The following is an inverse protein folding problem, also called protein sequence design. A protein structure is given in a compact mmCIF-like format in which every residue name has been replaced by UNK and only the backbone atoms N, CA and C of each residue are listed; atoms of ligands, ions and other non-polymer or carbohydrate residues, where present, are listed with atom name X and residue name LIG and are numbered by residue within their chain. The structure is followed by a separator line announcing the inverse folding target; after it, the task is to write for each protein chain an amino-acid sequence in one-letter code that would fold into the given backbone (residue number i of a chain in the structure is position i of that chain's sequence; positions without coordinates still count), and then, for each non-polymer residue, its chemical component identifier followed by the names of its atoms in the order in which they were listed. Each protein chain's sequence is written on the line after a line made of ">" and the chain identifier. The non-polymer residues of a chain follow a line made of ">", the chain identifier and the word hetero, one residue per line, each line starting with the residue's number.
data_IF_701577910276
#
_entry.id   IF_701577910276
#
_cell.length_a   1.000
_cell.length_b   1.000
_cell.length_c   1.000
_cell.angle_alpha   90.00
_cell.angle_beta   90.00
_cell.angle_gamma   90.00
#
_symmetry.space_group_name_H-M   'P 1'
#
loop_
_entity.id
_entity.type
_entity.pdbx_description
1 polymer ?
#
# COMPACT_ATOMS: atom_id res chain seq x y z
N UNK A 1 -3.31 -14.32 13.19
CA UNK A 1 -2.36 -13.57 13.73
C UNK A 1 -2.39 -12.31 12.35
N UNK A 2 -2.39 -11.24 12.97
CA UNK A 2 -3.05 -10.22 12.15
C UNK A 2 -1.94 -9.68 11.44
N UNK A 3 -1.46 -9.32 10.16
CA UNK A 3 -0.35 -8.44 9.60
C UNK A 3 -0.64 -6.88 9.59
N UNK A 4 0.60 -6.78 9.92
CA UNK A 4 0.41 -5.21 8.99
C UNK A 4 1.89 -4.59 8.00
N UNK A 5 1.02 -4.31 6.65
CA UNK A 5 1.67 -3.97 5.99
C UNK A 5 2.20 -2.95 5.82
N UNK A 6 3.38 -2.21 5.96
CA UNK A 6 3.37 -0.46 5.52
C UNK A 6 4.47 -0.50 4.21
N UNK A 7 4.02 0.67 3.79
CA UNK A 7 4.27 0.31 2.61
C UNK A 7 4.19 2.20 2.65
N UNK A 8 5.67 2.58 2.49
CA UNK A 8 6.55 4.02 2.14
C UNK A 8 6.15 4.27 0.54
N UNK A 9 5.81 5.45 0.17
CA UNK A 9 5.52 6.02 -1.02
C UNK A 9 6.19 7.25 -1.42
N UNK A 10 7.08 7.69 -2.07
CA UNK A 10 7.81 8.67 -2.82
C UNK A 10 7.66 8.60 -4.19
N UNK A 11 6.50 9.65 -5.17
CA UNK A 11 6.90 10.01 -6.26
C UNK A 11 6.41 8.93 -7.32
N UNK A 12 5.52 7.70 -6.63
CA UNK A 12 5.55 5.95 -7.31
C UNK A 12 3.53 6.13 -7.35
N UNK A 13 2.81 6.83 -8.02
CA UNK A 13 1.36 6.73 -7.94
C UNK A 13 0.63 5.34 -8.85
N UNK A 14 1.35 5.45 -9.52
CA UNK A 14 1.02 4.14 -10.68
C UNK A 14 1.46 2.71 -10.18
N UNK A 15 2.94 2.64 -9.52
CA UNK A 15 2.74 1.69 -8.68
C UNK A 15 1.71 1.57 -7.61
N UNK A 16 1.85 2.44 -6.69
CA UNK A 16 1.05 2.23 -6.04
C UNK A 16 -0.55 2.18 -5.87
N UNK A 17 -0.79 2.52 -7.07
CA UNK A 17 -1.80 1.72 -7.64
C UNK A 17 -2.02 -0.14 -7.87
N UNK A 18 -1.68 -0.26 -8.51
CA UNK A 18 -1.19 -1.60 -8.50
C UNK A 18 -1.13 -2.49 -7.10
N UNK A 19 0.02 -2.22 -6.71
CA UNK A 19 0.05 -2.63 -5.55
C UNK A 19 -1.56 -2.61 -4.73
N UNK A 20 -1.72 -1.43 -4.24
CA UNK A 20 -3.36 -1.70 -3.28
C UNK A 20 -3.84 -2.44 -4.40
N UNK A 21 -4.14 -2.48 -5.65
CA UNK A 21 -5.66 -3.62 -5.77
C UNK A 21 -4.59 -4.94 -5.96
N UNK A 22 -3.98 -4.87 -6.03
CA UNK A 22 -3.23 -6.86 -5.35
C UNK A 22 -3.09 -6.94 -4.16
N UNK A 23 -3.55 -6.39 -3.05
CA UNK A 23 -4.03 -6.43 -1.75
C UNK A 23 -5.31 -6.63 -1.92
N UNK A 24 -6.25 -5.99 -2.41
CA UNK A 24 -8.02 -6.16 -2.56
C UNK A 24 -8.22 -7.53 -2.66
N UNK A 25 -7.21 -8.24 -3.69
CA UNK A 25 -7.83 -9.55 -4.31
C UNK A 25 -6.77 -10.94 -3.58
N UNK A 26 -6.15 -10.48 -2.57
CA UNK A 26 -5.81 -11.33 -1.27
C UNK A 26 -6.57 -12.80 -1.02
N UNK A 27 -6.46 -13.68 -0.77
CA UNK A 27 -7.03 -15.04 0.01
C UNK A 27 -7.37 -14.61 1.37
N UNK A 28 -5.94 -13.92 2.23
CA UNK A 28 -6.08 -14.31 3.39
C UNK A 28 -6.25 -12.87 3.32
N UNK A 29 -7.29 -12.07 4.69
CA UNK A 29 -7.68 -10.73 5.34
C UNK A 29 -7.63 -10.45 6.42
N UNK A 30 -6.98 -10.74 7.38
CA UNK A 30 -6.46 -10.10 8.65
C UNK A 30 -5.53 -9.77 8.47
N UNK A 31 -5.30 -8.56 7.49
CA UNK A 31 -4.24 -7.66 7.59
C UNK A 31 -4.32 -6.03 7.49
N UNK A 32 -3.52 -5.15 7.89
CA UNK A 32 -4.06 -3.67 7.93
C UNK A 32 -2.83 -3.13 6.86
N UNK A 33 -2.83 -2.22 5.92
CA UNK A 33 -2.17 -1.46 5.07
C UNK A 33 -1.96 0.03 5.76
N UNK A 34 -0.49 0.25 6.07
CA UNK A 34 -0.33 1.92 6.21
C UNK A 34 0.72 1.97 5.43
N UNK A 35 -0.18 3.35 4.60
CA UNK A 35 1.05 4.10 3.54
C UNK A 35 1.46 5.13 4.10
N UNK A 36 2.78 5.10 3.92
CA UNK A 36 3.23 6.44 4.73
C UNK A 36 3.84 7.20 3.68
N UNK A 37 3.42 8.55 3.52
CA UNK A 37 3.81 8.78 2.46
C UNK A 37 4.93 10.24 3.03
N UNK A 38 5.96 10.37 1.83
CA UNK A 38 7.23 10.83 2.13
C UNK A 38 7.25 12.28 1.29
N UNK A 39 6.32 12.77 1.37
CA UNK A 39 6.71 14.10 0.33
C UNK A 39 6.62 14.20 -1.32
N UNK A 40 5.53 13.48 -1.82
CA UNK A 40 5.80 13.25 -2.70
C UNK A 40 4.91 14.62 -3.78
N UNK A 41 5.82 14.79 -4.62
CA UNK A 41 5.47 16.24 -5.38
C UNK A 41 4.29 15.56 -6.56
N UNK A 42 3.71 14.08 -6.42
CA UNK A 42 2.78 13.46 -7.51
C UNK A 42 2.01 12.53 -6.30
N UNK A 43 1.03 12.90 -6.06
CA UNK A 43 0.48 11.77 -5.04
C UNK A 43 -0.61 10.94 -5.63
#
# INVERSE_FOLDING_TARGET
>A
MRYSIIIPVYNRPDEVDELLQSLTVQRFKDFEVVVVEDGSSVP
#
